data_IF_460281835363
#
_entry.id   IF_460281835363
#
_cell.length_a   1.000
_cell.length_b   1.000
_cell.length_c   1.000
_cell.angle_alpha   90.00
_cell.angle_beta   90.00
_cell.angle_gamma   90.00
#
_symmetry.space_group_name_H-M   'P 1'
#
loop_
_entity.id
_entity.type
_entity.pdbx_description
1 polymer ?
#
# COMPACT_ATOMS: atom_id res chain seq x y z
N UNK A 1 22.83 58.39 16.25
CA UNK A 1 24.16 58.32 17.33
C UNK A 1 23.67 57.53 18.46
N UNK A 2 24.99 56.37 18.68
CA UNK A 2 25.12 55.20 18.95
C UNK A 2 25.33 55.79 20.51
N UNK A 3 24.52 54.78 21.70
CA UNK A 3 25.48 54.24 22.83
C UNK A 3 25.15 52.77 23.23
N UNK A 4 26.27 52.15 23.69
CA UNK A 4 25.97 51.02 23.80
C UNK A 4 26.31 50.85 25.42
N UNK A 5 25.86 49.57 25.84
CA UNK A 5 26.48 49.01 27.11
C UNK A 5 26.57 47.37 26.69
N UNK A 6 27.66 47.01 27.05
CA UNK A 6 28.26 45.51 27.16
C UNK A 6 28.02 45.33 28.40
N UNK A 7 27.52 44.03 28.76
CA UNK A 7 28.17 43.00 30.11
C UNK A 7 28.00 41.70 29.71
N UNK A 8 29.42 41.45 30.44
CA UNK A 8 30.09 39.87 29.87
C UNK A 8 29.94 39.10 31.12
N UNK A 9 29.78 37.62 31.09
CA UNK A 9 29.99 37.10 32.12
C UNK A 9 28.89 36.14 32.80
N UNK A 10 29.07 34.77 33.63
CA UNK A 10 29.97 33.56 33.07
C UNK A 10 28.76 32.38 33.17
N UNK A 11 29.70 31.13 32.73
CA UNK A 11 29.22 30.12 32.69
C UNK A 11 29.16 29.76 34.15
N UNK A 12 28.66 28.33 34.08
CA UNK A 12 28.61 27.52 35.70
C UNK A 12 29.12 26.13 34.82
N UNK A 13 29.82 25.13 35.45
CA UNK A 13 29.91 23.90 35.09
C UNK A 13 29.15 23.04 35.67
N UNK A 14 28.97 21.82 35.34
CA UNK A 14 28.22 20.95 35.89
C UNK A 14 29.08 19.53 35.75
N UNK A 15 28.85 18.79 36.62
CA UNK A 15 29.83 17.56 36.47
C UNK A 15 29.61 16.40 36.32
N UNK A 16 30.46 15.26 35.92
CA UNK A 16 30.56 13.69 35.42
C UNK A 16 30.46 13.23 36.84
N UNK A 17 29.81 12.32 36.88
CA UNK A 17 29.54 11.58 38.26
C UNK A 17 29.33 10.05 37.12
N UNK A 18 29.77 9.20 37.06
CA UNK A 18 29.99 7.73 36.60
C UNK A 18 29.39 6.81 37.76
N UNK A 19 28.56 6.31 37.73
CA UNK A 19 27.83 5.18 38.45
C UNK A 19 27.19 3.94 37.89
N UNK A 20 27.98 3.00 37.77
CA UNK A 20 28.18 1.62 37.61
C UNK A 20 26.96 0.59 38.06
N UNK A 21 26.29 0.02 37.42
CA UNK A 21 25.51 -1.34 37.94
C UNK A 21 25.03 -1.73 36.98
N UNK A 22 25.69 -2.79 36.41
CA UNK A 22 25.96 -4.43 36.83
C UNK A 22 24.10 -5.13 36.57
N UNK A 23 23.74 -5.87 35.46
CA UNK A 23 23.04 -6.72 35.31
C UNK A 23 23.80 -7.73 34.90
N UNK A 24 23.93 -8.74 36.18
CA UNK A 24 24.35 -10.40 35.28
C UNK A 24 23.25 -11.13 34.30
N UNK A 25 24.34 -11.79 33.32
CA UNK A 25 23.24 -13.02 32.57
C UNK A 25 23.67 -14.41 33.32
N UNK A 26 22.57 -14.93 33.44
CA UNK A 26 22.36 -16.36 33.74
C UNK A 26 21.23 -17.35 32.58
N UNK A 27 22.31 -18.15 31.93
CA UNK A 27 21.50 -18.64 31.26
C UNK A 27 20.94 -19.75 31.84
N UNK A 28 19.81 -20.88 31.53
CA UNK A 28 18.87 -21.85 31.87
C UNK A 28 19.49 -22.91 32.88
N UNK A 29 18.98 -24.35 32.96
CA UNK A 29 18.29 -25.11 32.05
C UNK A 29 17.10 -25.97 32.51
N UNK A 30 16.12 -26.32 31.67
CA UNK A 30 15.64 -27.73 32.11
C UNK A 30 16.23 -28.93 32.91
N UNK A 31 15.35 -29.74 32.97
CA UNK A 31 14.28 -30.55 32.86
C UNK A 31 13.54 -31.27 33.65
N UNK A 32 12.20 -31.94 33.35
CA UNK A 32 12.00 -33.48 33.62
C UNK A 32 10.31 -33.73 33.40
N UNK A 33 10.63 -34.62 32.83
CA UNK A 33 9.52 -35.44 32.47
C UNK A 33 8.85 -36.67 33.41
N UNK A 34 7.66 -36.66 33.25
CA UNK A 34 6.75 -37.87 34.35
C UNK A 34 5.59 -38.37 33.46
N UNK A 35 5.34 -39.48 32.72
CA UNK A 35 4.46 -40.29 32.52
C UNK A 35 3.50 -40.40 33.56
N UNK A 36 2.33 -40.60 32.56
CA UNK A 36 1.36 -41.84 32.15
C UNK A 36 0.60 -42.63 33.01
N UNK A 37 -0.77 -42.04 32.72
CA UNK A 37 -1.68 -43.94 32.69
C UNK A 37 -2.75 -43.75 31.63
N UNK A 38 -2.67 -44.86 31.13
CA UNK A 38 -3.72 -44.74 30.35
C UNK A 38 -5.40 -45.70 30.51
N UNK A 39 -6.00 -46.01 29.69
CA UNK A 39 -6.91 -46.80 29.42
C UNK A 39 -7.46 -46.51 28.18
N UNK A 40 -7.58 -47.87 27.10
CA UNK A 40 -8.28 -49.20 26.86
C UNK A 40 -10.26 -48.48 26.27
N UNK A 41 -10.16 -49.11 25.04
CA UNK A 41 -9.85 -50.20 24.12
C UNK A 41 -11.20 -49.95 23.25
N UNK A 42 -11.58 -49.75 21.66
CA UNK A 42 -12.55 -51.01 21.04
C UNK A 42 -11.85 -50.75 19.77
N UNK A 43 -12.27 -51.95 18.97
CA UNK A 43 -11.56 -52.27 17.72
C UNK A 43 -12.87 -52.11 17.03
N UNK A 44 -13.33 -51.88 15.22
CA UNK A 44 -14.61 -51.70 14.99
C UNK A 44 -14.27 -51.39 13.23
N UNK A 45 -13.82 -52.73 12.36
CA UNK A 45 -13.45 -52.16 10.88
C UNK A 45 -15.41 -52.46 10.43
N UNK A 46 -15.22 -51.73 9.54
CA UNK A 46 -16.12 -51.89 8.22
C UNK A 46 -15.23 -51.28 7.02
N UNK A 47 -15.43 -51.36 6.02
CA UNK A 47 -15.24 -51.03 4.41
C UNK A 47 -16.13 -50.52 4.01
N UNK A 48 -16.04 -49.09 3.37
CA UNK A 48 -16.75 -48.82 1.95
C UNK A 48 -16.08 -47.67 1.73
N UNK A 49 -15.55 -47.41 0.40
CA UNK A 49 -15.44 -47.05 -0.35
C UNK A 49 -16.24 -46.76 -1.35
N UNK A 50 -16.11 -44.89 -1.14
CA UNK A 50 -16.87 -44.55 -1.80
C UNK A 50 -16.70 -43.37 -2.70
N UNK A 51 -16.34 -43.19 -4.12
CA UNK A 51 -15.83 -42.58 -4.77
C UNK A 51 -16.20 -40.90 -4.74
N UNK A 52 -14.65 -40.38 -4.43
CA UNK A 52 -14.89 -39.31 -5.00
C UNK A 52 -14.94 -39.09 -5.63
N UNK A 53 -16.10 -37.59 -6.16
CA UNK A 53 -16.27 -37.30 -7.75
C UNK A 53 -15.32 -36.09 -7.42
N UNK A 54 -13.78 -35.76 -8.23
CA UNK A 54 -13.38 -34.81 -7.91
C UNK A 54 -14.11 -33.53 -9.57
N UNK A 55 -13.78 -32.40 -8.76
CA UNK A 55 -14.52 -31.01 -9.56
C UNK A 55 -13.23 -30.84 -10.88
N UNK A 56 -13.81 -31.05 -12.42
CA UNK A 56 -13.60 -31.08 -13.09
C UNK A 56 -12.43 -30.44 -13.51
N UNK A 57 -11.83 -29.27 -12.68
CA UNK A 57 -10.84 -28.64 -12.94
C UNK A 57 -10.12 -29.62 -12.22
N UNK A 58 -9.93 -29.87 -11.13
CA UNK A 58 -8.71 -30.99 -10.83
C UNK A 58 -8.75 -32.12 -11.86
N UNK A 59 -9.36 -32.40 -12.55
CA UNK A 59 -9.24 -33.42 -13.47
C UNK A 59 -7.80 -33.16 -14.72
N UNK A 60 -8.25 -32.00 -15.25
CA UNK A 60 -6.99 -31.55 -15.77
C UNK A 60 -5.83 -30.82 -15.60
N UNK A 61 -5.67 -30.41 -14.17
CA UNK A 61 -4.43 -30.40 -13.60
C UNK A 61 -3.74 -31.81 -13.65
N UNK A 62 -4.51 -32.75 -13.06
CA UNK A 62 -4.05 -34.07 -13.35
C UNK A 62 -3.67 -34.96 -14.39
N UNK A 63 -4.11 -34.80 -15.20
CA UNK A 63 -4.13 -34.88 -16.58
C UNK A 63 -3.07 -34.23 -17.56
N UNK A 64 -3.07 -32.80 -16.90
CA UNK A 64 -1.69 -32.28 -17.70
C UNK A 64 -0.24 -32.48 -16.77
N UNK A 65 -0.68 -32.79 -15.39
CA UNK A 65 0.79 -33.41 -14.88
C UNK A 65 1.18 -34.70 -15.32
N UNK A 66 0.46 -35.39 -15.65
CA UNK A 66 0.25 -36.97 -16.02
C UNK A 66 0.89 -36.60 -17.58
N UNK A 67 0.47 -36.22 -18.64
CA UNK A 67 1.31 -35.78 -19.60
C UNK A 67 2.82 -34.99 -19.63
N UNK A 68 3.03 -33.99 -18.75
CA UNK A 68 3.97 -33.43 -18.42
C UNK A 68 5.17 -34.79 -17.69
N UNK A 69 4.37 -35.82 -17.15
CA UNK A 69 5.54 -36.70 -16.35
C UNK A 69 5.60 -37.72 -17.29
N UNK A 70 4.98 -38.14 -18.34
CA UNK A 70 5.15 -38.87 -19.21
C UNK A 70 6.06 -38.45 -20.47
N UNK A 71 5.49 -37.36 -21.48
CA UNK A 71 7.00 -36.47 -21.98
C UNK A 71 8.61 -36.60 -21.63
N UNK A 72 8.61 -36.04 -19.97
CA UNK A 72 9.61 -36.70 -19.74
C UNK A 72 10.14 -37.51 -19.01
N UNK A 73 10.00 -38.50 -18.79
CA UNK A 73 9.97 -40.31 -18.73
C UNK A 73 10.27 -40.81 -20.56
N UNK A 74 9.47 -40.40 -21.40
CA UNK A 74 10.19 -40.40 -22.64
C UNK A 74 11.11 -39.18 -22.91
N UNK A 75 11.54 -38.44 -23.07
CA UNK A 75 12.89 -38.29 -23.18
C UNK A 75 14.34 -38.63 -22.29
N UNK A 76 13.51 -39.25 -21.24
CA UNK A 76 14.67 -40.09 -20.17
C UNK A 76 14.82 -41.46 -21.03
N UNK A 77 13.53 -41.87 -21.68
CA UNK A 77 14.14 -43.40 -22.35
C UNK A 77 14.81 -43.08 -23.99
N UNK A 78 14.40 -42.08 -24.23
CA UNK A 78 15.18 -41.92 -25.44
C UNK A 78 16.22 -41.46 -25.12
N UNK A 79 16.84 -40.64 -24.44
CA UNK A 79 18.37 -40.57 -23.98
C UNK A 79 19.02 -41.81 -23.81
N UNK A 80 18.27 -42.53 -22.64
CA UNK A 80 18.66 -43.35 -22.49
C UNK A 80 19.28 -45.17 -23.05
N UNK A 81 18.72 -44.90 -24.08
CA UNK A 81 18.49 -45.88 -25.79
C UNK A 81 19.74 -45.25 -26.61
N UNK A 82 19.90 -44.34 -26.69
CA UNK A 82 21.49 -43.37 -27.50
C UNK A 82 22.32 -43.80 -26.40
N UNK A 83 22.37 -43.68 -25.42
CA UNK A 83 23.55 -44.10 -24.69
C UNK A 83 24.11 -45.53 -24.38
N UNK A 84 23.18 -46.81 -24.77
CA UNK A 84 23.32 -47.92 -24.46
C UNK A 84 23.48 -48.60 -26.25
N UNK A 85 23.67 -48.22 -27.09
CA UNK A 85 24.08 -48.84 -28.62
C UNK A 85 25.42 -48.93 -28.49
N UNK A 86 26.12 -50.42 -28.60
CA UNK A 86 27.14 -50.79 -29.39
C UNK A 86 27.75 -50.20 -30.65
N UNK A 87 28.97 -49.65 -30.51
CA UNK A 87 29.39 -49.84 -31.63
C UNK A 87 30.20 -50.72 -32.37
N UNK A 88 30.33 -50.78 -33.88
CA UNK A 88 31.06 -51.94 -34.35
C UNK A 88 32.42 -51.58 -34.72
N UNK A 89 33.27 -52.46 -33.74
CA UNK A 89 34.65 -52.24 -34.91
C UNK A 89 34.91 -53.28 -35.70
N UNK A 90 35.36 -52.62 -36.75
CA UNK A 90 35.43 -53.13 -38.63
C UNK A 90 36.98 -53.58 -38.62
N UNK A 91 37.10 -55.15 -38.96
CA UNK A 91 38.53 -55.30 -39.99
C UNK A 91 38.17 -56.01 -41.35
N UNK A 92 38.88 -55.39 -42.40
CA UNK A 92 39.23 -55.88 -43.20
C UNK A 92 38.53 -56.73 -44.28
N UNK A 93 38.24 -56.89 -45.64
CA UNK A 93 39.33 -56.04 -46.63
C UNK A 93 39.13 -55.94 -47.82
N UNK A 94 40.36 -55.10 -48.76
CA UNK A 94 40.42 -55.29 -50.11
C UNK A 94 39.42 -54.99 -51.37
N UNK A 95 39.94 -53.79 -51.88
CA UNK A 95 40.11 -54.09 -54.08
C UNK A 95 39.57 -52.68 -54.15
N UNK A 96 40.21 -52.00 -54.88
CA UNK A 96 40.22 -50.98 -56.27
C UNK A 96 39.00 -50.37 -56.85
N UNK A 97 39.00 -49.18 -56.97
CA UNK A 97 38.99 -48.70 -58.61
C UNK A 97 38.80 -47.19 -58.53
N UNK A 98 39.45 -46.46 -58.67
CA UNK A 98 39.77 -45.02 -59.81
C UNK A 98 38.12 -44.64 -59.85
N UNK A 99 37.80 -43.71 -59.89
CA UNK A 99 37.50 -42.30 -60.17
C UNK A 99 36.39 -40.83 -60.10
N UNK A 100 37.06 -39.84 -60.85
CA UNK A 100 36.90 -38.54 -59.98
C UNK A 100 35.09 -37.87 -60.09
N UNK A 101 34.92 -37.19 -59.32
CA UNK A 101 33.72 -36.47 -59.48
C UNK A 101 33.59 -35.33 -58.31
N UNK A 102 33.71 -34.13 -58.79
CA UNK A 102 33.40 -33.09 -57.73
C UNK A 102 31.17 -33.15 -57.45
N UNK A 103 31.39 -32.33 -55.69
CA UNK A 103 30.01 -32.06 -55.97
C UNK A 103 30.04 -31.40 -54.39
N UNK A 104 29.23 -30.18 -53.85
CA UNK A 104 29.18 -29.16 -52.66
C UNK A 104 29.31 -29.48 -51.41
N UNK A 105 29.47 -28.89 -50.57
CA UNK A 105 29.08 -28.57 -48.96
C UNK A 105 29.79 -28.95 -47.74
N UNK A 106 29.68 -28.78 -46.83
CA UNK A 106 29.69 -27.76 -46.08
C UNK A 106 29.93 -27.58 -44.59
N UNK A 107 30.75 -26.63 -44.01
CA UNK A 107 31.24 -27.20 -42.80
C UNK A 107 30.72 -26.69 -41.34
N UNK A 108 31.34 -27.21 -40.25
CA UNK A 108 30.39 -27.82 -39.01
C UNK A 108 29.88 -26.78 -38.19
N UNK A 109 28.23 -26.78 -38.00
CA UNK A 109 27.77 -26.64 -36.42
C UNK A 109 27.17 -27.50 -35.67
N UNK A 110 28.14 -28.11 -34.67
CA UNK A 110 28.08 -28.85 -33.77
C UNK A 110 28.71 -28.66 -32.24
N UNK A 111 28.83 -27.44 -32.23
CA UNK A 111 30.16 -26.88 -30.93
C UNK A 111 29.43 -26.06 -29.71
N UNK A 112 28.20 -25.57 -30.58
CA UNK A 112 27.41 -24.47 -29.34
C UNK A 112 26.41 -24.88 -28.51
N UNK A 113 25.83 -26.23 -28.29
CA UNK A 113 24.79 -26.54 -27.91
C UNK A 113 24.76 -27.24 -26.46
N UNK A 114 25.91 -27.76 -26.55
CA UNK A 114 26.06 -28.03 -25.11
C UNK A 114 26.51 -26.80 -23.15
N UNK A 115 27.05 -25.32 -24.29
CA UNK A 115 27.28 -24.16 -23.19
C UNK A 115 25.88 -23.84 -22.78
N UNK A 116 24.76 -23.71 -23.62
CA UNK A 116 23.59 -23.30 -23.32
C UNK A 116 22.40 -23.45 -22.43
N UNK A 117 22.68 -24.92 -22.46
CA UNK A 117 21.73 -25.68 -21.28
C UNK A 117 22.13 -25.85 -19.85
N UNK A 118 23.66 -25.47 -19.52
CA UNK A 118 24.18 -25.36 -18.22
C UNK A 118 23.79 -24.45 -17.46
N UNK A 119 23.40 -22.95 -18.10
CA UNK A 119 23.27 -21.90 -17.42
C UNK A 119 21.87 -21.28 -17.42
N UNK A 120 20.78 -22.16 -17.53
CA UNK A 120 19.72 -21.82 -17.44
C UNK A 120 19.17 -22.81 -15.97
N UNK A 121 20.07 -24.16 -15.90
CA UNK A 121 19.80 -25.09 -14.50
C UNK A 121 20.21 -24.21 -13.44
N UNK A 122 20.93 -23.46 -13.51
CA UNK A 122 21.25 -22.44 -12.31
C UNK A 122 21.18 -21.58 -12.13
N UNK A 123 20.39 -20.71 -12.88
CA UNK A 123 19.81 -19.51 -13.13
C UNK A 123 18.30 -20.05 -12.50
N UNK A 124 17.77 -21.24 -12.39
CA UNK A 124 16.25 -21.02 -11.83
C UNK A 124 16.50 -21.96 -10.60
N UNK A 125 17.65 -22.58 -10.08
CA UNK A 125 17.47 -22.80 -8.88
C UNK A 125 18.16 -21.85 -7.71
N UNK A 126 18.60 -20.41 -8.50
CA UNK A 126 19.04 -19.38 -7.58
C UNK A 126 17.30 -18.49 -7.19
N UNK A 127 16.48 -18.75 -8.29
CA UNK A 127 15.09 -18.61 -8.27
C UNK A 127 14.38 -19.02 -7.39
N UNK A 128 14.67 -20.17 -6.95
CA UNK A 128 13.81 -21.36 -5.92
C UNK A 128 13.98 -21.26 -4.58
N UNK A 129 15.45 -20.92 -4.33
CA UNK A 129 16.37 -20.87 -2.95
C UNK A 129 16.74 -19.67 -2.45
N UNK A 130 15.92 -18.48 -3.12
CA UNK A 130 16.06 -16.98 -2.13
C UNK A 130 15.11 -16.96 -1.61
N UNK A 131 14.75 -16.80 -0.61
CA UNK A 131 13.64 -16.15 0.54
C UNK A 131 13.91 -14.46 0.18
N UNK A 132 14.63 -13.99 -0.09
CA UNK A 132 14.81 -12.69 0.32
C UNK A 132 15.20 -11.38 -1.42
N UNK A 133 14.77 -10.29 -1.31
CA UNK A 133 14.94 -9.20 -2.15
C UNK A 133 14.43 -9.23 -3.81
N UNK A 134 13.27 -9.73 -3.58
CA UNK A 134 12.39 -8.85 -4.95
C UNK A 134 11.52 -7.99 -4.01
N UNK A 135 11.61 -6.55 -3.90
CA UNK A 135 11.41 -5.87 -3.76
C UNK A 135 10.29 -5.62 -5.06
N UNK A 136 9.47 -5.93 -5.41
CA UNK A 136 8.62 -5.58 -6.40
C UNK A 136 7.72 -4.39 -6.53
N UNK A 137 8.16 -3.25 -7.36
CA UNK A 137 8.12 -1.73 -7.31
C UNK A 137 6.87 -1.53 -6.60
N UNK A 138 6.31 -0.08 -5.79
CA UNK A 138 5.29 0.19 -5.15
C UNK A 138 3.90 1.12 -5.99
N UNK A 139 4.07 0.55 -7.00
CA UNK A 139 2.91 1.21 -7.88
C UNK A 139 1.69 0.89 -7.70
N UNK A 140 1.37 0.16 -6.86
CA UNK A 140 -0.13 -0.85 -6.03
C UNK A 140 -0.61 0.04 -4.93
N UNK A 141 -0.10 1.10 -4.26
CA UNK A 141 -0.51 1.69 -3.08
C UNK A 141 -1.59 3.18 -3.51
N UNK A 142 -2.38 2.50 -4.78
CA UNK A 142 -3.23 3.15 -4.76
C UNK A 142 -4.68 2.83 -4.24
N UNK A 143 -5.97 3.74 -4.29
CA UNK A 143 -7.12 3.56 -4.13
C UNK A 143 -7.81 3.06 -5.65
N UNK A 144 -7.73 1.16 -5.63
CA UNK A 144 -7.96 0.59 -6.85
C UNK A 144 -8.91 -0.16 -6.35
N UNK A 145 -10.57 0.28 -6.15
CA UNK A 145 -11.56 -1.03 -6.65
C UNK A 145 -11.77 -1.95 -7.84
N UNK A 146 -11.25 -2.61 -7.79
CA UNK A 146 -11.84 -4.28 -8.54
C UNK A 146 -12.43 -5.20 -7.74
N UNK A 147 -13.27 -5.15 -7.26
CA UNK A 147 -14.32 -5.94 -7.39
C UNK A 147 -15.45 -6.11 -8.16
N UNK A 148 -16.06 -6.91 -8.59
CA UNK A 148 -16.93 -7.46 -9.94
C UNK A 148 -17.94 -6.75 -9.77
N UNK A 149 -18.05 -5.67 -11.16
CA UNK A 149 -19.07 -5.38 -11.54
C UNK A 149 -20.27 -5.93 -11.96
N UNK A 150 -20.08 -7.09 -11.88
CA UNK A 150 -21.50 -8.05 -12.08
C UNK A 150 -22.53 -8.15 -11.43
N UNK A 151 -22.58 -7.81 -9.99
CA UNK A 151 -23.94 -7.54 -9.25
C UNK A 151 -24.33 -6.17 -9.36
N UNK A 152 -25.48 -5.49 -10.53
CA UNK A 152 -25.44 -4.38 -10.77
C UNK A 152 -26.88 -4.66 -9.81
N UNK A 153 -27.21 -4.66 -8.86
CA UNK A 153 -28.64 -4.19 -8.49
C UNK A 153 -29.24 -2.74 -8.27
N UNK A 154 -30.44 -2.99 -9.01
CA UNK A 154 -31.05 -2.08 -9.89
C UNK A 154 -31.67 -0.61 -8.68
N UNK A 155 -31.97 0.25 -9.62
CA UNK A 155 -32.79 0.94 -9.08
C UNK A 155 -32.57 2.14 -7.72
N UNK A 156 -32.73 3.64 -8.29
CA UNK A 156 -32.07 4.87 -7.00
C UNK A 156 -33.42 4.69 -6.18
N UNK A 157 -33.14 4.05 -5.08
CA UNK A 157 -33.74 3.93 -3.82
C UNK A 157 -32.93 5.07 -2.51
N UNK A 158 -33.17 5.92 -1.95
CA UNK A 158 -32.81 6.82 -1.38
C UNK A 158 -31.50 5.47 -0.31
N UNK A 159 -30.05 6.00 -0.73
CA UNK A 159 -28.72 5.87 -0.46
C UNK A 159 -28.71 5.69 1.40
N UNK A 160 -29.42 6.14 2.12
CA UNK A 160 -29.09 6.25 3.58
C UNK A 160 -29.49 4.89 4.48
N UNK A 161 -30.19 4.01 3.97
CA UNK A 161 -30.99 2.88 4.67
C UNK A 161 -29.69 1.93 4.55
N UNK A 162 -29.05 1.15 3.78
CA UNK A 162 -28.15 0.26 3.27
C UNK A 162 -26.75 0.04 4.42
N UNK A 163 -26.67 1.15 5.09
CA UNK A 163 -24.87 1.05 6.13
C UNK A 163 -25.76 1.75 7.29
N UNK A 164 -25.63 1.09 8.09
CA UNK A 164 -25.94 0.79 9.92
C UNK A 164 -24.80 0.78 10.76
N UNK A 165 -24.39 1.97 11.35
CA UNK A 165 -22.82 1.92 11.94
C UNK A 165 -23.19 2.00 13.65
N UNK A 166 -23.19 1.56 14.70
CA UNK A 166 -23.25 1.38 16.09
C UNK A 166 -22.39 3.11 16.45
N UNK A 167 -23.37 3.52 17.39
CA UNK A 167 -23.12 4.51 18.17
C UNK A 167 -21.38 4.52 19.13
N UNK A 168 -21.04 5.37 18.02
CA UNK A 168 -19.33 5.14 19.06
C UNK A 168 -19.48 5.57 20.86
N UNK A 169 -18.63 5.25 21.35
CA UNK A 169 -18.61 5.25 22.40
C UNK A 169 -18.49 6.66 22.94
N UNK A 170 -18.50 7.65 24.01
CA UNK A 170 -18.39 8.43 24.28
C UNK A 170 -16.29 8.88 24.91
N UNK A 171 -15.97 9.99 23.88
CA UNK A 171 -14.96 10.57 24.23
C UNK A 171 -14.30 11.29 24.80
N UNK A 172 -13.22 11.68 26.10
CA UNK A 172 -13.20 12.61 27.13
C UNK A 172 -11.51 12.98 26.00
N UNK A 173 -11.53 14.59 26.44
CA UNK A 173 -10.03 14.86 26.65
C UNK A 173 -9.49 14.17 28.14
N UNK A 174 -7.94 13.75 27.96
CA UNK A 174 -7.34 13.53 29.15
C UNK A 174 -6.89 15.09 30.16
N UNK A 175 -6.42 15.13 31.36
CA UNK A 175 -6.44 15.95 32.49
C UNK A 175 -5.03 16.91 31.70
N UNK A 176 -4.45 16.64 31.22
CA UNK A 176 -3.67 17.51 30.34
C UNK A 176 -4.37 18.33 29.18
N UNK A 177 -5.38 17.99 28.54
CA UNK A 177 -5.78 18.51 27.50
C UNK A 177 -6.29 20.11 27.95
N UNK A 178 -6.19 20.82 27.07
CA UNK A 178 -6.49 22.57 26.89
C UNK A 178 -8.30 22.43 27.04
N UNK A 179 -9.26 22.68 27.88
CA UNK A 179 -10.36 22.70 27.96
C UNK A 179 -10.88 23.84 27.30
N UNK A 180 -11.67 23.42 26.16
CA UNK A 180 -12.41 23.91 25.10
C UNK A 180 -13.51 25.36 25.40
N UNK A 181 -12.86 26.48 26.02
CA UNK A 181 -14.10 27.89 25.72
C UNK A 181 -15.38 27.08 25.10
N UNK A 182 -16.00 26.82 25.97
CA UNK A 182 -17.61 26.57 25.67
C UNK A 182 -18.02 27.66 25.24
N UNK A 183 -18.62 27.62 24.14
CA UNK A 183 -20.33 28.31 23.82
C UNK A 183 -20.33 28.37 22.30
N UNK A 184 -19.13 28.73 21.26
CA UNK A 184 -19.36 28.84 20.11
C UNK A 184 -17.74 28.34 19.39
N UNK A 185 -17.79 27.02 19.09
CA UNK A 185 -16.71 26.54 18.86
C UNK A 185 -17.23 26.88 16.85
N UNK A 186 -16.04 27.63 16.79
CA UNK A 186 -15.03 28.30 15.36
C UNK A 186 -14.64 26.83 14.55
N UNK A 187 -14.66 26.23 13.56
CA UNK A 187 -13.70 26.24 12.61
C UNK A 187 -12.25 26.58 12.53
N UNK A 188 -12.50 27.88 13.36
CA UNK A 188 -11.12 28.85 12.81
C UNK A 188 -10.36 28.96 14.46
N UNK A 189 -11.05 27.98 15.54
CA UNK A 189 -10.00 27.73 16.66
C UNK A 189 -9.03 27.63 16.32
N UNK A 190 -7.68 28.11 16.87
CA UNK A 190 -6.44 27.50 16.34
C UNK A 190 -5.92 26.78 17.44
N UNK A 191 -6.47 26.35 18.03
CA UNK A 191 -6.37 24.86 19.26
C UNK A 191 -6.79 23.87 18.47
N UNK A 192 -7.67 23.51 17.80
CA UNK A 192 -8.14 22.64 16.62
C UNK A 192 -6.72 21.84 16.23
N UNK A 193 -7.03 20.50 15.97
CA UNK A 193 -6.06 19.65 15.12
C UNK A 193 -6.69 19.15 13.92
N UNK A 194 -6.98 19.77 13.05
CA UNK A 194 -7.71 19.76 11.52
C UNK A 194 -7.12 18.64 10.58
N UNK A 195 -8.34 17.43 10.96
CA UNK A 195 -8.08 16.24 10.20
C UNK A 195 -8.80 15.98 8.95
N UNK A 196 -8.46 15.76 7.71
CA UNK A 196 -9.71 15.76 6.50
C UNK A 196 -9.44 14.22 5.46
N UNK A 197 -11.18 13.98 5.47
CA UNK A 197 -10.69 12.35 4.94
C UNK A 197 -11.76 12.54 4.00
N UNK A 198 -12.17 12.11 2.90
CA UNK A 198 -13.47 11.99 2.26
C UNK A 198 -14.37 10.58 2.28
N UNK A 199 -15.38 10.62 2.25
CA UNK A 199 -16.39 9.93 2.41
C UNK A 199 -17.28 9.45 1.28
N UNK A 200 -17.23 8.69 0.78
CA UNK A 200 -18.03 7.65 -0.14
C UNK A 200 -18.42 6.57 0.48
N UNK A 201 -19.51 6.20 -0.54
CA UNK A 201 -20.30 4.71 -0.21
C UNK A 201 -19.24 3.32 0.27
N UNK A 202 -18.03 3.55 -0.90
CA UNK A 202 -17.77 1.80 -1.12
C UNK A 202 -16.51 1.54 0.02
N UNK A 203 -15.96 3.08 0.71
CA UNK A 203 -15.42 3.21 2.01
C UNK A 203 -15.22 3.61 3.13
N UNK A 204 -17.13 3.81 3.16
CA UNK A 204 -17.35 3.96 4.55
C UNK A 204 -17.04 3.89 5.47
N UNK A 205 -17.35 2.36 5.99
CA UNK A 205 -16.99 1.86 6.68
C UNK A 205 -15.32 1.60 7.13
N UNK A 206 -14.52 2.10 6.23
CA UNK A 206 -13.37 2.40 6.81
C UNK A 206 -13.10 3.72 7.26
N UNK A 207 -13.68 4.38 6.48
CA UNK A 207 -13.46 6.13 6.93
C UNK A 207 -14.17 6.00 8.89
N UNK A 208 -15.28 5.45 9.06
CA UNK A 208 -15.59 5.23 10.14
C UNK A 208 -14.56 4.53 11.13
N UNK A 209 -13.70 3.80 10.82
CA UNK A 209 -12.87 3.07 11.26
C UNK A 209 -11.91 4.17 11.44
N UNK A 210 -11.28 5.22 10.77
CA UNK A 210 -10.25 5.92 10.73
C UNK A 210 -10.86 6.99 11.50
N UNK A 211 -11.81 7.26 11.70
CA UNK A 211 -12.46 8.57 12.66
C UNK A 211 -12.00 7.95 13.91
N UNK A 212 -13.08 6.40 14.14
CA UNK A 212 -12.89 5.92 15.28
C UNK A 212 -11.89 5.47 16.07
N UNK A 213 -10.56 5.09 15.11
CA UNK A 213 -9.42 5.22 15.49
C UNK A 213 -8.48 6.11 16.05
N UNK A 214 -8.85 7.90 15.49
CA UNK A 214 -8.36 9.22 15.94
C UNK A 214 -8.85 9.30 17.43
N UNK A 215 -10.22 8.78 17.56
CA UNK A 215 -10.62 9.39 18.42
C UNK A 215 -10.16 8.41 19.93
N UNK A 216 -10.13 7.13 19.59
CA UNK A 216 -9.98 5.95 20.83
C UNK A 216 -8.21 6.51 21.33
N UNK A 217 -7.25 7.21 20.01
CA UNK A 217 -5.98 7.07 20.47
C UNK A 217 -5.41 8.32 20.81
N UNK A 218 -5.81 9.23 20.22
CA UNK A 218 -5.92 10.78 20.62
C UNK A 218 -5.80 10.81 22.08
N UNK A 219 -4.59 11.87 23.03
CA UNK A 219 -4.90 12.60 24.04
C UNK A 219 -6.19 12.73 24.51
N UNK A 220 -6.59 14.33 23.35
CA UNK A 220 -7.33 15.26 23.38
C UNK A 220 -8.23 15.06 22.34
N UNK A 221 -9.08 14.41 22.20
CA UNK A 221 -10.04 13.58 21.40
C UNK A 221 -10.82 14.87 20.59
N UNK A 222 -11.48 16.04 21.53
CA UNK A 222 -12.24 16.77 21.93
C UNK A 222 -12.00 18.00 20.89
N UNK A 223 -10.62 17.99 21.04
CA UNK A 223 -9.67 18.85 20.15
C UNK A 223 -9.27 18.84 18.50
N UNK A 224 -9.71 17.33 18.23
CA UNK A 224 -9.72 17.06 16.52
C UNK A 224 -10.80 17.51 16.30
N UNK A 225 -10.62 18.40 14.94
CA UNK A 225 -12.06 18.87 13.61
C UNK A 225 -11.39 18.05 12.72
N UNK A 226 -12.75 17.47 11.99
CA UNK A 226 -12.79 16.48 11.00
C UNK A 226 -14.05 17.42 10.20
N UNK A 227 -12.35 17.46 8.66
CA UNK A 227 -13.69 18.05 7.42
C UNK A 227 -13.81 16.89 6.78
N UNK A 228 -15.32 16.59 6.69
CA UNK A 228 -15.33 15.42 5.57
C UNK A 228 -15.79 15.98 3.95
N UNK A 229 -14.99 15.34 3.28
CA UNK A 229 -15.46 15.82 1.55
C UNK A 229 -15.97 14.45 0.89
N UNK A 230 -17.50 14.96 0.39
CA UNK A 230 -18.36 14.33 0.10
C UNK A 230 -18.71 14.35 -1.61
N UNK A 231 -19.15 13.29 -2.40
CA UNK A 231 -19.86 13.73 -3.73
C UNK A 231 -20.54 13.88 -3.75
N UNK A 232 -21.87 13.51 -2.20
CA UNK A 232 -22.90 13.51 -2.64
C UNK A 232 -23.54 13.88 -1.23
N UNK A 233 -25.05 14.33 -1.32
CA UNK A 233 -25.56 15.14 0.05
C UNK A 233 -25.75 13.85 0.86
N UNK A 234 -26.09 14.03 2.41
CA UNK A 234 -26.55 12.77 3.21
C UNK A 234 -25.55 11.63 4.37
N UNK A 235 -24.29 12.36 4.25
CA UNK A 235 -22.89 11.84 5.13
C UNK A 235 -23.29 12.17 6.35
N UNK A 236 -24.25 14.05 6.65
CA UNK A 236 -24.09 14.34 7.54
C UNK A 236 -24.70 13.61 9.27
N UNK A 237 -25.74 13.44 8.49
CA UNK A 237 -27.03 12.54 9.62
C UNK A 237 -25.92 11.17 10.06
N UNK A 238 -25.37 10.92 9.07
CA UNK A 238 -24.78 9.56 9.47
C UNK A 238 -23.23 9.52 9.95
N UNK A 239 -22.52 9.93 10.24
CA UNK A 239 -21.45 11.15 10.48
C UNK A 239 -22.09 11.33 11.84
N UNK A 240 -23.25 12.39 12.37
CA UNK A 240 -23.55 12.69 13.83
C UNK A 240 -24.22 11.57 14.39
N UNK A 241 -24.91 10.64 13.84
CA UNK A 241 -25.90 9.61 14.74
C UNK A 241 -24.51 8.31 15.02
N UNK A 242 -23.13 8.55 14.22
CA UNK A 242 -22.19 7.29 14.44
C UNK A 242 -21.14 8.20 15.52
N UNK A 243 -21.04 9.36 15.46
CA UNK A 243 -19.91 10.08 16.27
C UNK A 243 -21.02 11.63 17.19
N UNK A 244 -21.90 11.42 17.96
CA UNK A 244 -22.74 12.56 18.45
C UNK A 244 -22.16 14.05 18.13
N UNK A 245 -20.58 13.60 19.44
CA UNK A 245 -19.52 14.20 19.85
C UNK A 245 -18.84 14.97 18.99
N UNK A 246 -19.23 14.81 17.94
CA UNK A 246 -18.03 14.52 16.78
C UNK A 246 -18.08 16.49 16.53
N UNK A 247 -16.49 16.69 16.44
CA UNK A 247 -16.21 18.14 15.89
C UNK A 247 -16.45 18.40 14.89
N UNK A 248 -17.02 18.01 13.37
CA UNK A 248 -16.98 18.59 11.92
C UNK A 248 -17.65 18.94 10.92
N UNK A 249 -17.06 19.39 9.79
CA UNK A 249 -17.71 20.22 8.88
C UNK A 249 -17.61 19.24 7.49
N UNK A 250 -18.89 19.02 6.84
CA UNK A 250 -18.97 18.26 5.34
C UNK A 250 -19.07 19.16 4.68
N UNK A 251 -17.54 19.17 3.18
CA UNK A 251 -17.61 19.35 2.55
C UNK A 251 -18.20 19.10 0.88
N UNK A 252 -18.93 19.35 0.06
CA UNK A 252 -19.61 19.05 -1.26
C UNK A 252 -18.62 18.94 -2.01
N UNK A 253 -17.97 18.04 -2.64
CA UNK A 253 -16.99 17.84 -3.71
C UNK A 253 -17.75 17.66 -4.88
N UNK A 254 -17.50 18.97 -5.92
CA UNK A 254 -18.15 18.68 -7.21
C UNK A 254 -17.67 17.53 -7.63
N UNK A 255 -17.82 16.63 -8.59
CA UNK A 255 -16.96 15.66 -9.20
C UNK A 255 -16.48 16.65 -10.80
N UNK A 256 -17.00 17.62 -11.42
CA UNK A 256 -17.12 17.88 -12.72
C UNK A 256 -15.65 18.53 -12.26
N UNK A 257 -15.67 18.97 -11.09
CA UNK A 257 -13.76 19.96 -11.40
C UNK A 257 -13.16 19.00 -11.68
N UNK A 258 -12.80 18.05 -11.50
CA UNK A 258 -12.00 17.38 -11.95
C UNK A 258 -11.93 16.29 -13.15
N UNK A 259 -13.16 15.88 -13.46
CA UNK A 259 -13.85 14.94 -14.73
C UNK A 259 -13.01 15.07 -15.50
N UNK A 260 -13.26 16.58 -16.20
CA UNK A 260 -12.68 16.88 -17.13
C UNK A 260 -10.60 16.73 -17.81
N UNK A 261 -10.55 16.84 -16.86
CA UNK A 261 -8.86 16.44 -16.03
C UNK A 261 -8.40 15.33 -16.35
N UNK A 262 -9.19 14.43 -15.47
CA UNK A 262 -9.31 12.82 -15.76
C UNK A 262 -8.52 12.36 -17.23
N UNK A 263 -7.50 11.33 -17.22
CA UNK A 263 -7.32 11.07 -18.77
C UNK A 263 -7.93 9.80 -18.15
N UNK A 264 -8.01 8.84 -19.02
CA UNK A 264 -8.94 7.31 -18.90
C UNK A 264 -7.62 6.63 -18.79
N UNK A 265 -7.69 5.63 -17.53
CA UNK A 265 -6.96 5.07 -17.32
C UNK A 265 -7.34 3.48 -17.61
N UNK A 266 -6.16 2.47 -17.25
CA UNK A 266 -6.60 0.73 -17.47
C UNK A 266 -7.08 0.34 -16.54
N UNK A 267 -7.48 1.32 -15.35
CA UNK A 267 -8.09 0.93 -14.16
C UNK A 267 -9.24 1.82 -14.17
N UNK A 268 -10.52 2.01 -14.21
CA UNK A 268 -11.60 2.38 -14.02
C UNK A 268 -11.69 3.35 -12.19
N UNK A 269 -11.41 2.45 -11.60
CA UNK A 269 -11.32 3.01 -10.09
C UNK A 269 -9.74 4.27 -9.91
N UNK A 270 -9.09 4.43 -10.94
CA UNK A 270 -8.31 5.60 -10.68
C UNK A 270 -8.64 6.92 -11.21
N UNK A 271 -9.85 6.18 -11.67
CA UNK A 271 -10.76 7.53 -12.67
C UNK A 271 -11.99 8.30 -11.68
N UNK A 272 -12.23 7.51 -10.19
CA UNK A 272 -13.13 8.29 -9.40
C UNK A 272 -12.64 9.55 -8.65
N UNK A 273 -13.69 10.67 -9.01
CA UNK A 273 -13.19 12.22 -8.88
C UNK A 273 -13.13 12.25 -7.82
N UNK A 274 -13.44 11.53 -6.77
CA UNK A 274 -13.55 11.66 -5.38
C UNK A 274 -11.44 11.80 -4.87
N UNK A 275 -10.90 10.57 -5.28
CA UNK A 275 -9.50 10.27 -5.66
C UNK A 275 -8.73 11.79 -5.77
N UNK A 276 -9.04 12.48 -6.14
CA UNK A 276 -8.49 14.04 -6.54
C UNK A 276 -9.06 14.86 -5.71
N UNK A 277 -10.14 14.85 -4.36
CA UNK A 277 -10.63 15.86 -3.66
C UNK A 277 -9.52 16.75 -3.15
N UNK A 278 -8.49 15.90 -2.57
CA UNK A 278 -7.43 16.22 -1.65
C UNK A 278 -6.71 18.12 -2.67
N UNK A 279 -6.69 17.45 -3.50
CA UNK A 279 -6.11 18.37 -4.26
C UNK A 279 -6.74 20.03 -4.29
N UNK A 280 -8.03 19.73 -3.77
CA UNK A 280 -8.67 20.94 -3.52
C UNK A 280 -9.06 21.37 -2.14
N UNK A 281 -8.55 21.03 -0.66
CA UNK A 281 -8.46 20.81 0.24
C UNK A 281 -7.93 22.78 0.83
N UNK A 282 -7.38 23.07 -0.55
CA UNK A 282 -7.40 24.22 0.16
C UNK A 282 -8.95 25.38 -0.22
N UNK A 283 -8.85 25.34 -1.66
CA UNK A 283 -9.72 25.71 -1.88
C UNK A 283 -11.34 25.33 -1.65
N UNK A 284 -11.73 24.33 -0.94
CA UNK A 284 -12.81 23.79 0.08
C UNK A 284 -13.02 24.29 1.25
N UNK A 285 -11.62 24.50 2.28
CA UNK A 285 -11.53 24.75 3.56
C UNK A 285 -11.45 26.00 3.81
N UNK A 286 -12.26 26.59 5.18
CA UNK A 286 -11.88 27.89 5.64
C UNK A 286 -10.66 28.27 5.16
N UNK A 287 -10.45 30.09 4.51
CA UNK A 287 -9.01 30.45 4.63
C UNK A 287 -8.78 30.66 5.88
N UNK A 288 -9.63 30.31 7.43
CA UNK A 288 -8.66 30.82 8.60
C UNK A 288 -7.78 29.27 9.22
N UNK A 289 -8.35 28.25 7.98
CA UNK A 289 -7.98 27.08 8.52
C UNK A 289 -6.60 26.52 7.47
N UNK A 290 -5.50 27.28 7.95
CA UNK A 290 -4.11 27.31 7.37
C UNK A 290 -3.46 26.14 7.52
N UNK A 291 -3.67 24.55 7.80
CA UNK A 291 -2.98 23.29 8.44
C UNK A 291 -3.86 22.08 8.60
N UNK A 292 -3.79 21.14 7.74
CA UNK A 292 -4.66 20.27 7.73
C UNK A 292 -3.40 18.93 7.81
N UNK A 293 -4.36 17.49 8.24
CA UNK A 293 -3.77 16.52 8.06
C UNK A 293 -4.91 16.11 7.13
N UNK A 294 -4.00 14.79 6.12
CA UNK A 294 -4.96 14.20 4.84
C UNK A 294 -4.56 13.07 5.63
N UNK A 295 -6.04 12.21 5.50
CA UNK A 295 -5.84 10.80 5.64
C UNK A 295 -6.56 10.24 4.82
N UNK A 296 -6.43 8.50 4.26
CA UNK A 296 -7.12 7.94 3.10
C UNK A 296 -7.99 7.38 4.46
N UNK A 297 -9.02 7.05 3.26
CA UNK A 297 -9.91 6.07 3.87
C UNK A 297 -10.11 4.62 4.25
N UNK A 298 -9.10 4.22 4.36
CA UNK A 298 -8.36 2.91 4.72
C UNK A 298 -6.93 2.58 5.25
N UNK A 299 -7.32 3.08 6.64
CA UNK A 299 -6.42 3.51 7.32
C UNK A 299 -6.94 3.03 9.27
N UNK A 300 -6.05 3.04 10.22
CA UNK A 300 -6.15 3.02 11.83
C UNK A 300 -5.01 3.66 12.19
N UNK A 301 -5.26 4.83 13.24
CA UNK A 301 -4.52 5.27 13.80
C UNK A 301 -4.16 4.79 15.11
N UNK A 302 -3.12 4.33 15.87
CA UNK A 302 -2.49 3.67 16.51
C UNK A 302 -1.39 4.19 17.85
N UNK A 303 -1.56 5.64 17.75
CA UNK A 303 -0.68 7.14 18.65
C UNK A 303 -1.64 8.18 18.74
N UNK A 304 -0.97 8.79 19.36
CA UNK A 304 -1.86 10.51 19.43
C UNK A 304 -1.67 11.16 18.18
N UNK A 305 -2.75 11.93 17.40
CA UNK A 305 -2.32 12.50 16.77
C UNK A 305 -2.02 13.63 16.48
N UNK A 306 -1.78 14.45 17.68
CA UNK A 306 -1.25 15.99 17.48
C UNK A 306 0.37 15.78 17.58
N UNK A 307 0.78 14.82 17.81
CA UNK A 307 2.09 14.21 17.21
C UNK A 307 2.59 14.18 15.46
N UNK A 308 1.98 13.84 14.95
CA UNK A 308 1.99 14.15 13.49
C UNK A 308 1.51 15.52 13.37
N UNK A 309 0.38 16.17 13.79
CA UNK A 309 0.04 17.76 13.60
C UNK A 309 1.16 18.73 13.97
N UNK A 310 1.98 18.12 14.65
CA UNK A 310 3.50 19.22 15.39
C UNK A 310 4.40 18.92 14.55
N UNK A 311 4.43 17.86 13.17
CA UNK A 311 5.66 17.86 12.58
C UNK A 311 6.26 19.21 11.77
N UNK A 312 7.40 19.72 12.32
CA UNK A 312 7.76 20.81 11.42
C UNK A 312 7.94 20.66 9.78
N UNK A 313 7.33 21.62 8.94
CA UNK A 313 7.55 21.44 7.24
C UNK A 313 8.76 22.47 7.29
N UNK A 314 8.56 23.26 7.83
CA UNK A 314 9.81 24.32 7.62
C UNK A 314 9.96 25.11 6.56
N UNK A 315 10.37 25.08 5.30
CA UNK A 315 9.93 25.64 4.18
C UNK A 315 8.93 24.77 3.13
N UNK A 316 8.29 23.81 3.74
CA UNK A 316 7.74 23.03 2.77
C UNK A 316 6.24 23.31 3.12
N UNK A 317 5.93 22.75 1.70
CA UNK A 317 4.21 22.82 2.33
C UNK A 317 3.92 21.63 2.55
N UNK A 318 4.05 20.90 2.60
CA UNK A 318 3.93 19.00 2.95
C UNK A 318 5.04 18.66 3.73
N UNK A 319 4.30 17.34 3.99
CA UNK A 319 5.46 16.74 4.73
C UNK A 319 4.63 15.01 4.88
N UNK A 320 5.65 14.34 4.48
CA UNK A 320 4.89 12.80 4.14
C UNK A 320 6.37 12.17 4.06
N UNK A 321 5.94 10.73 4.99
CA UNK A 321 6.78 9.51 4.58
C UNK A 321 7.45 9.46 3.22
N UNK A 322 8.79 9.57 3.14
CA UNK A 322 9.34 9.12 1.51
C UNK A 322 10.20 8.54 2.04
N UNK A 323 9.82 7.10 0.87
CA UNK A 323 10.02 6.04 0.46
C UNK A 323 11.28 5.93 -0.62
N UNK A 324 12.63 6.48 -0.49
CA UNK A 324 13.16 6.53 -1.54
C UNK A 324 14.51 5.91 -1.92
N UNK A 325 13.76 4.05 -1.10
CA UNK A 325 14.43 3.12 -1.86
C UNK A 325 13.34 2.76 -2.90
N UNK A 326 12.13 3.48 -2.86
CA UNK A 326 11.44 2.84 -4.20
C UNK A 326 12.22 3.26 -5.71
N UNK A 327 11.75 2.45 -6.83
CA UNK A 327 12.04 2.73 -7.96
C UNK A 327 11.35 3.57 -8.17
N UNK A 328 11.78 5.03 -8.45
CA UNK A 328 10.73 6.40 -8.54
C UNK A 328 10.30 6.49 -10.28
N UNK A 329 11.16 6.16 -11.02
CA UNK A 329 11.25 5.86 -12.82
C UNK A 329 9.75 5.45 -12.87
N UNK A 330 9.27 4.59 -11.95
CA UNK A 330 8.71 3.84 -12.20
C UNK A 330 6.79 4.31 -12.02
N UNK A 331 6.78 5.30 -11.50
CA UNK A 331 5.60 5.77 -11.18
C UNK A 331 5.16 7.32 -13.01
N UNK A 332 6.56 6.82 -13.93
CA UNK A 332 6.35 7.64 -14.79
C UNK A 332 6.30 6.81 -16.14
N UNK A 333 5.77 7.08 -17.56
CA UNK A 333 6.23 6.25 -18.99
C UNK A 333 7.63 6.46 -19.65
N UNK A 334 7.90 5.78 -20.23
CA UNK A 334 9.03 6.04 -20.78
C UNK A 334 9.34 7.40 -21.53
N UNK A 335 7.93 7.99 -22.07
CA UNK A 335 7.54 9.07 -23.08
C UNK A 335 8.00 9.87 -22.00
N UNK A 336 7.57 10.30 -20.58
CA UNK A 336 7.71 11.17 -19.98
C UNK A 336 9.30 11.70 -19.47
N UNK A 337 10.18 10.48 -19.27
CA UNK A 337 11.89 10.04 -19.32
C UNK A 337 12.63 10.83 -20.27
N UNK A 338 12.09 10.13 -21.75
CA UNK A 338 12.98 10.42 -22.84
C UNK A 338 12.61 12.02 -23.30
N UNK A 339 11.53 12.77 -22.93
CA UNK A 339 11.74 13.69 -22.99
C UNK A 339 11.58 15.05 -22.33
N UNK A 340 12.90 15.67 -22.43
CA UNK A 340 13.34 16.67 -21.06
C UNK A 340 12.33 18.28 -20.68
N UNK A 341 11.52 18.26 -21.62
CA UNK A 341 10.10 19.05 -21.28
C UNK A 341 9.53 18.47 -20.05
N UNK A 342 9.21 17.60 -20.13
CA UNK A 342 8.61 16.72 -18.84
C UNK A 342 9.72 16.39 -17.31
N UNK A 343 10.79 15.34 -18.04
CA UNK A 343 11.66 14.95 -16.92
C UNK A 343 12.74 16.01 -16.38
N UNK A 344 12.70 17.52 -16.91
CA UNK A 344 12.92 18.69 -16.62
C UNK A 344 12.80 19.13 -14.88
N UNK A 345 11.41 19.05 -15.14
CA UNK A 345 10.19 19.09 -13.62
C UNK A 345 11.49 18.81 -12.15
N UNK A 346 11.91 17.64 -12.34
CA UNK A 346 12.68 17.49 -11.30
C UNK A 346 14.35 18.13 -11.85
N UNK A 347 14.86 18.60 -12.20
CA UNK A 347 16.09 19.18 -12.33
C UNK A 347 16.31 19.72 -10.72
N UNK A 348 17.63 19.80 -10.44
CA UNK A 348 18.22 20.04 -9.05
C UNK A 348 17.27 19.85 -7.44
N UNK A 349 16.63 18.44 -8.47
CA UNK A 349 15.79 18.09 -6.72
C UNK A 349 16.48 16.17 -6.69
N UNK A 350 16.03 15.65 -5.31
CA UNK A 350 16.15 14.66 -5.22
C UNK A 350 14.67 13.67 -4.92
N UNK A 351 14.24 13.26 -6.39
CA UNK A 351 12.52 12.90 -5.87
C UNK A 351 12.57 11.93 -5.62
N UNK A 352 11.50 11.68 -3.93
CA UNK A 352 11.56 10.57 -3.54
C UNK A 352 9.99 9.59 -3.66
N UNK A 353 9.76 8.70 -4.13
CA UNK A 353 8.19 8.23 -3.64
C UNK A 353 7.43 8.37 -2.12
N UNK A 354 6.50 9.22 -1.82
CA UNK A 354 5.56 9.13 -1.26
C UNK A 354 4.32 8.76 -1.38
N UNK A 355 3.82 7.64 -0.55
CA UNK A 355 1.90 7.77 -0.45
C UNK A 355 0.92 8.96 -0.19
N UNK A 356 0.42 9.62 -0.54
CA UNK A 356 -0.46 10.35 -0.75
C UNK A 356 -1.60 10.27 0.54
N UNK A 357 -1.39 9.09 0.90
CA UNK A 357 -2.78 8.91 1.60
C UNK A 357 -2.55 9.34 3.08
N UNK A 358 -1.42 9.34 3.69
CA UNK A 358 -1.00 10.14 4.81
C UNK A 358 0.10 11.32 4.42
N UNK A 359 -0.90 12.90 4.90
CA UNK A 359 -0.06 14.24 4.59
C UNK A 359 -0.39 15.22 5.60
N UNK A 360 0.61 15.90 6.01
CA UNK A 360 0.88 17.41 6.81
C UNK A 360 0.73 18.07 5.80
N UNK A 361 -0.29 19.19 5.82
CA UNK A 361 -0.58 20.34 4.55
C UNK A 361 -0.56 21.70 5.32
N UNK A 362 0.26 22.78 4.39
CA UNK A 362 -0.10 23.85 4.99
C UNK A 362 -0.44 24.71 4.22
N UNK A 363 -1.99 24.82 4.20
CA UNK A 363 -2.79 25.27 3.03
C UNK A 363 -2.67 27.10 2.90
N UNK A 364 -1.97 27.53 4.04
CA UNK A 364 -1.70 28.58 3.96
C UNK A 364 -0.80 29.24 2.51
N UNK A 365 0.50 28.16 2.73
CA UNK A 365 1.12 28.14 1.09
C UNK A 365 0.60 27.70 0.36
N UNK A 366 -0.21 26.71 0.38
CA UNK A 366 -1.28 25.86 -0.45
C UNK A 366 -1.80 26.71 -1.71
N UNK A 367 -2.70 27.79 -0.63
CA UNK A 367 -3.40 29.17 -1.37
C UNK A 367 -2.38 30.30 -2.19
N UNK A 368 -0.84 30.57 -1.21
CA UNK A 368 -0.29 31.67 -1.70
C UNK A 368 0.75 31.21 -3.06
N UNK A 369 0.63 30.01 -3.19
CA UNK A 369 1.84 29.60 -4.16
C UNK A 369 0.77 28.85 -5.12
N UNK A 370 -0.13 29.11 -4.82
CA UNK A 370 -1.36 28.25 -6.32
C UNK A 370 -1.35 26.63 -6.62
N UNK A 371 -0.88 25.82 -5.82
CA UNK A 371 -0.62 24.69 -5.71
C UNK A 371 -1.69 23.89 -6.74
N UNK A 372 -2.93 23.91 -6.09
CA UNK A 372 -4.23 23.28 -7.15
C UNK A 372 -4.29 23.64 -8.65
N UNK A 373 -3.83 24.72 -9.13
CA UNK A 373 -3.33 25.11 -10.39
C UNK A 373 -2.59 24.41 -10.76
N UNK A 374 -1.31 24.08 -10.19
CA UNK A 374 0.26 23.63 -10.57
C UNK A 374 -0.37 21.77 -11.04
N UNK A 375 -0.88 21.22 -9.94
CA UNK A 375 -1.70 19.66 -10.14
C UNK A 375 -2.50 19.66 -11.45
N UNK A 376 -3.30 20.33 -11.29
CA UNK A 376 -4.34 20.39 -12.67
C UNK A 376 -3.84 20.98 -13.53
N UNK A 377 -2.75 21.81 -14.05
CA UNK A 377 -1.55 21.78 -14.99
C UNK A 377 -1.15 20.22 -15.55
N UNK A 378 -0.38 19.64 -14.49
CA UNK A 378 0.27 18.71 -14.62
C UNK A 378 -1.06 17.01 -15.37
N UNK A 379 -2.30 17.39 -14.98
CA UNK A 379 -3.70 16.79 -15.22
C UNK A 379 -4.04 17.14 -16.80
N UNK A 380 -3.38 17.97 -17.03
CA UNK A 380 -4.40 18.35 -17.82
C UNK A 380 -2.99 18.62 -19.43
N UNK A 381 -1.81 18.47 -18.82
CA UNK A 381 -0.68 17.80 -19.80
C UNK A 381 -0.64 16.53 -20.09
N UNK A 382 -1.39 15.34 -18.74
CA UNK A 382 -1.22 13.82 -19.35
C UNK A 382 -2.25 13.85 -20.36
N UNK A 383 -4.04 14.66 -20.65
CA UNK A 383 -4.68 14.04 -21.16
C UNK A 383 -4.51 14.76 -22.23
N UNK A 384 -3.80 15.55 -22.76
CA UNK A 384 -3.66 16.48 -23.86
C UNK A 384 -2.14 16.27 -24.45
N UNK A 385 -1.18 15.91 -24.01
CA UNK A 385 0.02 14.68 -24.77
C UNK A 385 -0.62 13.83 -25.62
N UNK A 386 0.11 13.79 -26.92
CA UNK A 386 0.01 12.59 -27.95
C UNK A 386 -0.04 10.87 -27.45
N UNK A 387 0.99 11.12 -26.04
CA UNK A 387 1.24 9.82 -25.34
C UNK A 387 1.10 10.13 -23.91
N UNK A 388 0.77 9.12 -22.99
CA UNK A 388 1.01 9.51 -21.60
C UNK A 388 2.06 9.40 -20.91
N UNK A 389 1.87 10.30 -20.34
CA UNK A 389 3.11 10.77 -18.92
C UNK A 389 3.18 10.13 -17.75
N UNK A 390 2.06 9.32 -17.67
CA UNK A 390 2.03 8.20 -16.56
C UNK A 390 0.72 7.27 -16.57
N UNK A 391 0.43 6.26 -16.19
CA UNK A 391 -0.31 4.90 -16.17
C UNK A 391 -0.91 5.63 -14.29
N UNK A 392 -0.74 5.82 -13.48
CA UNK A 392 -0.94 6.06 -12.65
C UNK A 392 -2.86 7.03 -12.45
N UNK A 393 -3.15 6.80 -11.43
CA UNK A 393 -4.31 8.01 -11.02
C UNK A 393 -3.93 9.23 -10.65
N UNK A 394 -4.77 9.45 -8.99
CA UNK A 394 -4.30 10.78 -8.63
C UNK A 394 -2.71 11.50 -7.88
N UNK A 395 -2.03 9.99 -7.85
CA UNK A 395 -0.90 10.11 -7.29
C UNK A 395 0.59 10.55 -8.82
N UNK A 396 1.12 10.41 -9.41
CA UNK A 396 1.70 11.41 -10.07
C UNK A 396 1.47 12.16 -10.20
N UNK A 397 0.59 13.23 -10.17
CA UNK A 397 0.45 14.64 -10.28
C UNK A 397 0.89 15.50 -9.00
N UNK A 398 0.72 14.52 -7.80
CA UNK A 398 1.42 15.01 -6.82
C UNK A 398 3.18 14.96 -6.61
N UNK A 399 3.46 14.14 -7.25
CA UNK A 399 4.72 13.73 -7.10
C UNK A 399 5.96 14.04 -8.08
N UNK A 400 5.21 14.94 -9.39
CA UNK A 400 5.71 16.06 -10.59
C UNK A 400 5.69 17.42 -9.68
N UNK A 401 4.57 17.73 -8.71
CA UNK A 401 4.83 18.97 -7.63
C UNK A 401 5.52 18.82 -6.67
N UNK A 402 5.66 18.29 -6.04
CA UNK A 402 6.18 17.73 -4.47
C UNK A 402 7.52 16.91 -4.64
N UNK A 403 7.67 16.03 -5.56
CA UNK A 403 9.12 14.75 -4.98
C UNK A 403 9.94 15.74 -5.09
N UNK A 404 10.93 15.85 -4.05
CA UNK A 404 12.27 16.38 -3.59
C UNK A 404 11.58 17.33 -3.04
N UNK A 405 10.54 18.07 -2.79
CA UNK A 405 9.97 19.14 -2.09
C UNK A 405 9.16 18.83 -0.69
N UNK A 406 9.01 17.30 -0.34
CA UNK A 406 8.12 17.23 1.08
C UNK A 406 9.14 17.27 2.22
N UNK A 407 8.60 17.92 3.22
CA UNK A 407 9.27 17.61 4.72
C UNK A 407 8.95 16.05 5.24
N UNK A 408 10.25 15.69 5.86
CA UNK A 408 10.50 14.29 6.23
C UNK A 408 9.11 13.91 7.23
N UNK A 409 8.39 12.63 7.30
CA UNK A 409 7.63 12.40 8.54
C UNK A 409 8.61 11.09 8.82
N UNK A 410 8.64 10.46 9.92
CA UNK A 410 8.76 9.30 10.25
C UNK A 410 7.93 7.87 9.54
N UNK A 411 8.47 7.34 8.76
CA UNK A 411 7.92 5.73 8.41
C UNK A 411 6.89 4.91 9.45
N UNK A 412 6.67 5.39 10.55
CA UNK A 412 5.67 4.78 11.53
C UNK A 412 4.35 5.63 11.53
N UNK A 413 4.25 6.54 10.82
CA UNK A 413 3.32 7.26 10.50
C UNK A 413 2.36 6.88 9.08
N UNK A 414 3.20 6.08 8.41
CA UNK A 414 2.26 5.12 7.32
C UNK A 414 2.88 3.88 7.15
N UNK A 415 2.20 2.68 7.51
CA UNK A 415 2.51 1.44 7.68
C UNK A 415 1.97 0.93 6.67
N UNK A 416 2.50 2.06 5.05
CA UNK A 416 1.31 1.30 4.13
C UNK A 416 1.32 -0.06 3.69
N UNK A 417 0.77 -0.37 2.28
CA UNK A 417 1.02 -1.48 1.24
C UNK A 417 0.03 -3.18 2.27
N UNK A 418 -0.86 -2.46 3.73
CA UNK A 418 -1.48 -3.74 4.22
C UNK A 418 -2.31 -4.43 3.53
N UNK A 419 -3.06 -3.60 1.99
CA UNK A 419 -3.85 -4.01 1.23
C UNK A 419 -3.62 -4.86 0.41
N UNK A 420 -2.05 -5.61 0.30
CA UNK A 420 -1.80 -6.72 -0.27
C UNK A 420 -1.13 -6.31 -1.76
N UNK A 421 -1.13 -7.65 -2.83
CA UNK A 421 -0.76 -7.51 -4.54
C UNK A 421 -2.48 -8.11 -4.60
N UNK A 422 -2.85 -7.07 -5.95
CA UNK A 422 -4.35 -7.68 -6.54
C UNK A 422 -3.99 -9.12 -7.02
N UNK A 423 -2.45 -9.14 -7.38
CA UNK A 423 -2.53 -10.54 -8.25
C UNK A 423 -2.36 -11.61 -7.33
N UNK A 424 -1.98 -11.83 -6.38
CA UNK A 424 -1.36 -12.71 -5.97
C UNK A 424 -1.83 -12.91 -4.02
N UNK A 425 -2.86 -12.29 -3.56
CA UNK A 425 -3.55 -12.03 -2.32
C UNK A 425 -3.11 -11.94 -1.63
N UNK A 426 -1.64 -11.34 -1.36
CA UNK A 426 -0.71 -11.96 -0.62
C UNK A 426 -0.51 -10.63 0.61
N UNK A 427 -0.67 -11.27 1.69
CA UNK A 427 -0.86 -10.72 3.22
C UNK A 427 0.49 -9.77 3.23
N UNK A 428 0.82 -8.69 3.40
CA UNK A 428 1.99 -8.18 3.62
C UNK A 428 2.07 -7.92 5.62
N UNK A 429 3.74 -7.79 5.82
CA UNK A 429 4.02 -7.92 6.96
C UNK A 429 4.40 -5.74 7.28
N UNK A 430 4.51 -5.57 8.41
CA UNK A 430 4.87 -4.58 8.83
C UNK A 430 6.14 -4.07 8.45
N UNK A 431 6.16 -3.11 8.00
CA UNK A 431 7.79 -2.31 8.26
C UNK A 431 8.22 -2.46 9.49
N UNK A 432 10.17 -2.52 9.56
CA UNK A 432 10.93 -2.04 10.22
C UNK A 432 10.61 -1.14 11.38
N UNK A 433 9.92 -1.37 13.15
CA UNK A 433 10.44 0.18 13.28
C UNK A 433 9.08 0.10 13.99
N UNK A 434 9.00 1.39 14.73
CA UNK A 434 7.71 1.29 16.07
C UNK A 434 6.38 2.03 14.66
N UNK A 435 5.57 1.43 15.38
CA UNK A 435 3.86 1.95 14.48
C UNK A 435 3.22 2.89 15.22
N UNK A 436 2.82 3.94 14.29
CA UNK A 436 1.50 4.96 14.58
C UNK A 436 0.45 5.07 13.99
N UNK A 437 0.61 4.63 12.82
CA UNK A 437 -0.89 4.35 11.44
C UNK A 437 -0.66 3.15 10.59
N UNK A 438 -1.72 1.63 10.19
CA UNK A 438 -1.52 1.05 9.73
C UNK A 438 -2.52 1.35 8.46
N UNK A 439 -2.06 1.01 7.36
CA UNK A 439 -2.59 1.78 6.10
C UNK A 439 -2.91 0.73 5.10
N UNK A 440 -3.94 0.22 4.89
CA UNK A 440 -4.47 -0.97 3.91
C UNK A 440 -4.75 -0.04 2.10
N UNK A 441 -3.45 0.39 2.12
CA UNK A 441 -3.38 1.12 0.66
C UNK A 441 -3.09 -0.31 -0.37
N UNK A 442 -3.80 -0.50 -1.45
CA UNK A 442 -4.19 -1.24 -2.31
C UNK A 442 -5.43 -2.09 -2.53
N UNK A 443 -5.85 -2.85 -3.01
CA UNK A 443 -7.32 -3.56 -3.24
C UNK A 443 -7.57 -4.22 -2.17
N UNK A 444 -6.91 -5.08 -1.23
CA UNK A 444 -7.81 -5.61 -0.21
C UNK A 444 -7.93 -4.82 1.35
N UNK A 445 -9.14 -4.98 1.32
CA UNK A 445 -9.62 -4.03 2.53
C UNK A 445 -10.10 -4.97 3.53
N UNK A 446 -9.61 -4.56 4.94
CA UNK A 446 -10.06 -5.24 6.27
C UNK A 446 -11.31 -5.61 6.16
N UNK A 447 -12.31 -4.71 6.21
CA UNK A 447 -13.53 -5.18 6.37
C UNK A 447 -14.32 -6.28 5.53
N UNK A 448 -13.78 -6.34 4.18
CA UNK A 448 -13.81 -7.49 2.90
C UNK A 448 -13.20 -8.55 3.64
N UNK A 449 -12.22 -8.36 3.47
CA UNK A 449 -11.60 -9.79 4.16
C UNK A 449 -11.99 -10.51 5.36
N UNK A 450 -12.57 -9.63 6.33
CA UNK A 450 -13.21 -9.94 7.23
C UNK A 450 -14.39 -10.66 7.55
N UNK A 451 -15.22 -10.15 6.31
CA UNK A 451 -16.43 -10.40 6.08
C UNK A 451 -16.47 -11.77 5.50
N UNK A 452 -15.63 -12.17 4.38
CA UNK A 452 -15.36 -13.16 3.35
C UNK A 452 -14.78 -14.03 4.77
N UNK A 453 -14.29 -14.08 5.62
CA UNK A 453 -13.24 -15.37 6.60
C UNK A 453 -12.46 -15.47 6.01
N UNK A 454 -11.79 -14.38 4.97
CA UNK A 454 -10.26 -15.05 5.02
C UNK A 454 -9.51 -13.47 4.83
N UNK A 455 -9.58 -13.18 6.75
CA UNK A 455 -8.17 -12.46 7.25
C UNK A 455 -7.07 -12.17 6.57
N UNK A 456 -6.31 -11.77 6.45
CA UNK A 456 -4.66 -11.52 6.50
C UNK A 456 -4.65 -11.11 8.21
N UNK A 457 -3.57 -11.57 8.83
CA UNK A 457 -2.92 -11.24 10.17
C UNK A 457 -3.33 -10.39 10.85
N UNK A 458 -2.79 -8.99 9.78
CA UNK A 458 -3.04 -7.64 10.23
C UNK A 458 -4.60 -6.88 10.00
N UNK A 459 -5.59 -7.74 9.65
CA UNK A 459 -6.76 -7.10 9.29
C UNK A 459 -7.28 -6.96 11.25
N UNK A 460 -7.18 -7.96 11.42
CA UNK A 460 -7.58 -8.42 12.80
C UNK A 460 -7.30 -7.31 13.78
N UNK A 461 -6.04 -6.34 13.75
CA UNK A 461 -5.80 -4.83 14.52
C UNK A 461 -6.67 -3.77 13.93
N UNK A 462 -7.75 -3.77 12.70
CA UNK A 462 -8.81 -3.10 11.76
C UNK A 462 -9.76 -3.12 12.50
N UNK A 463 -10.08 -4.54 13.15
CA UNK A 463 -11.69 -4.81 13.58
C UNK A 463 -11.80 -4.23 15.02
N UNK A 464 -11.35 -3.76 15.95
CA UNK A 464 -11.66 -3.10 17.07
C UNK A 464 -12.26 -2.04 17.19
N UNK A 465 -12.21 -1.44 15.51
CA UNK A 465 -12.35 0.11 15.26
C UNK A 465 -14.13 -0.05 14.51
N UNK A 466 -14.23 -0.88 13.81
CA UNK A 466 -15.48 -1.41 12.81
C UNK A 466 -16.57 -1.13 13.98
N UNK A 467 -17.33 -0.26 13.60
CA UNK A 467 -18.51 0.52 14.14
C UNK A 467 -19.74 -0.23 12.90
N UNK A 468 -19.25 -0.95 12.28
CA UNK A 468 -20.53 -1.35 11.26
C UNK A 468 -21.45 -2.68 12.04
N UNK A 469 -22.53 -2.20 12.12
CA UNK A 469 -23.79 -3.36 12.50
C UNK A 469 -24.04 -3.96 11.62
N UNK A 470 -24.12 -5.44 11.27
CA UNK A 470 -24.47 -6.16 11.10
C UNK A 470 -26.19 -5.92 11.42
N UNK A 471 -27.31 -5.56 10.90
CA UNK A 471 -28.46 -5.78 11.19
C UNK A 471 -28.64 -7.44 11.98
N UNK A 472 -28.94 -7.83 13.17
CA UNK A 472 -29.24 -8.56 13.87
C UNK A 472 -30.48 -9.05 13.82
#
# INVERSE_FOLDING_TARGET
MKTKTKSENPIPKFTDSHSTSLFRFTASPSPKEERGRGTALHVGAYSRVSAIRLCPRIRVILDCFFVLLCLTLADLRGTLAFLLSPIPSGRCDFKSRRRKHRFFQSGPKMLWIMRFSGFFSAAMVMIVLSPSFQSFPPAEAIRSSHTDSVLRFSTPTHSGDKFSFRRAPAFRNGGECRSPKAENYSVCDPSLVHVAITLDVEYLRGSVAAVHSVLQHTKCPESVFFHFLVPEIGFQSLVRSTFPELKFKVYYFDPERVRNLISSSVRQALEQPLNYARNYLADLLETCVTRVIYLDSDLVVVDDISKLWSTKLGRKTIGAPEYCHANFTKYFTSHFWSNSRFSGVFSGRSPCYFNTGVMVMDLGKWRRFGYTRRIERWMEVQKTSASRIYELGSLPPFLLVFAGHVAPIEHRWNQHGLGGDNVRGSCRDLHPGPVSLLHWSGSGKPWLRLDSKQPCPLDSLWSPYDLYGHST
#
